data_IF_440343310791
#
_entry.id   IF_440343310791
#
_cell.length_a   1.000
_cell.length_b   1.000
_cell.length_c   1.000
_cell.angle_alpha   90.00
_cell.angle_beta   90.00
_cell.angle_gamma   90.00
#
_symmetry.space_group_name_H-M   'P 1'
#
loop_
_entity.id
_entity.type
_entity.pdbx_description
1 polymer ?
#
# COMPACT_ATOMS: atom_id res chain seq x y z
N UNK A 1 -11.97 10.21 2.69
CA UNK A 1 -12.31 8.89 2.21
C UNK A 1 -11.78 8.08 3.36
N UNK A 2 -13.10 7.21 3.75
CA UNK A 2 -12.89 6.65 4.87
C UNK A 2 -12.58 4.61 4.46
N UNK A 3 -11.06 4.18 4.76
CA UNK A 3 -11.26 3.14 4.20
C UNK A 3 -12.00 1.77 4.83
N UNK A 4 -13.09 2.08 5.23
CA UNK A 4 -14.19 1.48 5.87
C UNK A 4 -15.29 0.83 4.68
N UNK A 5 -15.48 -0.55 5.24
CA UNK A 5 -16.18 -1.56 3.78
C UNK A 5 -17.75 -1.24 4.62
N UNK A 6 -18.69 -1.63 3.47
CA UNK A 6 -20.28 -1.59 3.75
C UNK A 6 -20.74 -1.65 5.08
N UNK A 7 -20.13 -2.01 6.45
CA UNK A 7 -20.77 -2.37 7.72
C UNK A 7 -19.41 -1.23 8.20
N UNK A 8 -18.87 -0.63 7.79
CA UNK A 8 -18.10 0.52 9.06
C UNK A 8 -17.28 -0.61 9.01
N UNK A 9 -16.28 -1.40 8.59
CA UNK A 9 -15.18 -2.10 9.62
C UNK A 9 -13.96 -1.64 8.54
N UNK A 10 -12.79 -1.68 8.58
CA UNK A 10 -11.77 -1.75 7.96
C UNK A 10 -11.46 -3.28 7.15
N UNK A 11 -11.11 -2.36 5.74
CA UNK A 11 -11.42 -2.81 5.00
C UNK A 11 -10.17 -4.18 4.94
N UNK A 12 -10.23 -5.70 4.93
CA UNK A 12 -9.06 -6.81 5.42
C UNK A 12 -7.73 -6.22 4.73
N UNK A 13 -7.88 -6.03 3.35
CA UNK A 13 -6.06 -5.48 2.47
C UNK A 13 -5.61 -4.29 3.42
N UNK A 14 -6.31 -3.43 3.71
CA UNK A 14 -6.10 -2.21 4.68
C UNK A 14 -5.72 -2.29 6.15
N UNK A 15 -6.15 -3.76 6.50
CA UNK A 15 -5.85 -4.16 8.26
C UNK A 15 -4.59 -5.32 7.72
N UNK A 16 -4.19 -5.79 6.70
CA UNK A 16 -3.43 -6.79 6.75
C UNK A 16 -2.08 -6.32 6.27
N UNK A 17 -2.01 -5.18 5.47
CA UNK A 17 -1.10 -4.09 5.24
C UNK A 17 -0.54 -3.44 6.64
N UNK A 18 -1.38 -3.16 7.41
CA UNK A 18 -1.45 -1.91 8.21
C UNK A 18 -0.32 -3.06 9.18
N UNK A 19 -0.63 -4.25 9.75
CA UNK A 19 -0.27 -5.01 10.41
C UNK A 19 1.29 -4.89 10.48
N UNK A 20 1.85 -5.36 9.23
CA UNK A 20 3.04 -5.33 8.50
C UNK A 20 4.02 -4.33 8.69
N UNK A 21 3.19 -3.36 7.96
CA UNK A 21 3.59 -1.60 8.83
C UNK A 21 4.03 -1.49 10.30
N UNK A 22 3.22 -1.92 10.91
CA UNK A 22 2.91 -1.99 12.62
C UNK A 22 3.75 -2.76 13.28
N UNK A 23 4.07 -3.70 12.46
CA UNK A 23 5.14 -4.90 13.13
C UNK A 23 6.48 -4.66 12.63
N UNK A 24 6.64 -3.98 11.41
CA UNK A 24 8.31 -3.56 11.12
C UNK A 24 8.65 -2.49 11.56
N UNK A 25 7.55 -1.39 11.81
CA UNK A 25 8.07 0.14 12.96
C UNK A 25 8.23 -0.51 14.23
N UNK A 26 7.78 -1.53 14.91
CA UNK A 26 7.95 -2.01 16.30
C UNK A 26 9.42 -2.78 16.19
N UNK A 27 9.79 -3.39 15.06
CA UNK A 27 11.56 -3.67 14.51
C UNK A 27 12.12 -2.92 14.67
N UNK A 28 12.00 -1.32 14.15
CA UNK A 28 12.56 -0.84 13.84
C UNK A 28 13.05 -0.85 12.38
N UNK A 29 12.63 -2.12 11.39
CA UNK A 29 13.10 -1.95 9.90
C UNK A 29 12.03 -0.78 9.12
N UNK A 30 11.17 -0.24 9.45
CA UNK A 30 10.49 0.85 8.93
C UNK A 30 10.37 2.26 9.76
N UNK A 31 10.72 3.15 9.11
CA UNK A 31 10.49 4.72 9.65
C UNK A 31 9.62 4.99 10.38
N UNK A 32 9.74 5.74 11.48
CA UNK A 32 8.42 5.55 12.55
C UNK A 32 7.61 7.21 12.87
N UNK A 33 8.12 7.97 11.92
CA UNK A 33 7.94 9.54 11.53
C UNK A 33 6.43 9.91 11.33
N UNK A 34 5.99 9.21 10.39
CA UNK A 34 4.52 8.69 10.39
C UNK A 34 3.83 7.13 11.00
N UNK A 35 2.40 7.28 11.04
CA UNK A 35 1.90 6.19 11.77
C UNK A 35 1.29 4.85 10.77
N UNK A 36 1.59 3.43 10.90
CA UNK A 36 1.48 2.85 10.13
C UNK A 36 0.43 3.00 8.94
N UNK A 37 -1.06 3.14 9.89
CA UNK A 37 -2.22 3.95 9.01
C UNK A 37 -1.74 4.74 7.83
N UNK A 38 -1.07 5.88 8.51
CA UNK A 38 -1.00 6.71 7.10
C UNK A 38 0.19 6.32 6.07
N UNK A 39 0.92 5.31 6.78
CA UNK A 39 2.20 4.48 5.32
C UNK A 39 1.10 3.02 4.29
N UNK A 40 -0.15 2.86 5.24
CA UNK A 40 -0.57 2.13 4.59
C UNK A 40 -1.93 2.73 3.72
N UNK A 41 -2.26 3.89 4.23
CA UNK A 41 -3.32 4.58 3.05
C UNK A 41 -2.37 5.48 2.14
N UNK A 42 -0.63 5.17 2.26
CA UNK A 42 -0.18 5.45 1.11
C UNK A 42 0.49 4.84 -0.10
N UNK A 43 0.64 3.61 0.72
CA UNK A 43 0.98 2.58 -0.04
C UNK A 43 -0.53 1.89 -0.69
N UNK A 44 -2.05 1.80 -0.42
CA UNK A 44 -2.61 1.54 -0.89
C UNK A 44 -2.92 2.13 -2.41
N UNK A 45 -2.67 3.99 -1.85
CA UNK A 45 -2.90 5.01 -2.98
C UNK A 45 -1.91 4.70 -4.02
N UNK A 46 -0.58 4.63 -3.88
CA UNK A 46 0.61 4.00 -5.01
C UNK A 46 -0.15 2.78 -5.94
N UNK A 47 -0.63 1.63 -5.12
CA UNK A 47 -1.22 0.49 -6.01
C UNK A 47 -2.41 0.73 -6.66
N UNK A 48 -3.41 1.58 -5.96
CA UNK A 48 -4.62 1.29 -7.42
C UNK A 48 -3.67 2.78 -8.08
N UNK A 49 -3.39 3.58 -7.72
CA UNK A 49 -2.69 4.11 -8.86
C UNK A 49 -1.89 3.43 -10.47
N UNK A 50 -1.41 2.05 -9.78
CA UNK A 50 -0.94 1.34 -11.33
C UNK A 50 -2.41 0.78 -11.57
N UNK A 51 -2.84 -0.21 -11.27
CA UNK A 51 -4.37 -0.78 -11.43
C UNK A 51 -5.03 0.43 -12.01
N UNK A 52 -5.05 1.57 -12.23
CA UNK A 52 -6.14 3.06 -13.22
C UNK A 52 -5.23 2.94 -14.09
N UNK A 53 -4.02 2.77 -13.53
CA UNK A 53 -3.41 3.37 -15.22
C UNK A 53 -3.04 2.20 -16.30
N UNK A 54 -2.84 1.03 -15.59
CA UNK A 54 -3.11 -0.05 -16.61
C UNK A 54 -4.32 -0.42 -17.36
N UNK A 55 -5.75 -0.04 -16.32
CA UNK A 55 -7.13 -0.15 -17.17
C UNK A 55 -7.45 0.84 -17.82
N UNK A 56 -6.62 2.05 -18.14
CA UNK A 56 -6.79 3.08 -19.18
C UNK A 56 -6.03 2.91 -19.93
N UNK A 57 -4.78 1.93 -20.13
CA UNK A 57 -3.84 1.70 -21.23
C UNK A 57 -4.45 0.69 -21.59
N UNK A 58 -5.85 0.12 -21.60
CA UNK A 58 -6.45 -1.23 -22.26
C UNK A 58 -4.91 -2.15 -22.36
N UNK A 59 -4.81 -2.26 -20.80
CA UNK A 59 -3.90 -3.44 -20.48
C UNK A 59 -2.80 -3.80 -21.13
N UNK A 60 -2.19 -2.53 -21.77
CA UNK A 60 -0.83 -2.63 -22.48
C UNK A 60 0.29 -3.30 -21.89
N UNK A 61 0.40 -3.58 -20.62
CA UNK A 61 1.75 -3.98 -20.38
C UNK A 61 1.10 -5.16 -18.90
N UNK A 62 2.45 -6.15 -18.68
CA UNK A 62 1.93 -6.76 -17.58
C UNK A 62 1.60 -6.05 -15.99
N UNK A 63 0.58 -6.02 -16.05
CA UNK A 63 -0.22 -5.68 -14.45
C UNK A 63 0.85 -5.98 -13.38
N UNK A 64 1.17 -7.32 -12.97
CA UNK A 64 1.23 -7.95 -11.81
C UNK A 64 2.94 -7.43 -12.10
N UNK A 65 3.86 -7.49 -12.95
CA UNK A 65 5.04 -6.93 -13.09
C UNK A 65 4.88 -5.29 -12.55
N UNK A 66 4.64 -4.38 -13.29
CA UNK A 66 4.45 -3.45 -12.77
C UNK A 66 4.03 -2.94 -11.25
N UNK A 67 3.31 -3.61 -10.67
CA UNK A 67 2.91 -4.01 -9.40
C UNK A 67 3.86 -3.74 -8.72
N UNK A 68 4.75 -4.96 -8.92
CA UNK A 68 5.93 -5.45 -7.85
C UNK A 68 6.92 -4.46 -8.59
N UNK A 69 7.24 -3.85 -9.35
CA UNK A 69 8.16 -2.73 -9.26
C UNK A 69 7.22 -1.35 -8.54
N UNK A 70 6.37 -0.93 -8.47
CA UNK A 70 6.20 0.19 -7.64
C UNK A 70 5.95 -0.46 -5.95
N UNK A 71 5.32 -1.18 -5.91
CA UNK A 71 5.21 -1.28 -4.68
C UNK A 71 6.90 -1.70 -3.74
N UNK A 72 7.65 -2.60 -4.78
CA UNK A 72 8.86 -2.47 -4.41
C UNK A 72 9.51 -1.67 -3.61
N UNK A 73 9.66 -0.66 -4.74
CA UNK A 73 10.06 1.08 -4.81
C UNK A 73 9.46 1.72 -3.78
N UNK A 74 7.63 1.78 -3.32
CA UNK A 74 7.58 2.04 -2.57
C UNK A 74 7.75 1.89 -1.01
N UNK A 75 8.11 0.44 -0.55
CA UNK A 75 8.18 -0.01 0.38
C UNK A 75 9.92 0.36 0.47
N UNK A 76 10.68 0.07 -0.21
CA UNK A 76 12.14 0.92 0.05
C UNK A 76 12.17 1.98 0.67
N UNK A 77 11.08 2.77 -0.01
CA UNK A 77 11.55 4.29 0.37
C UNK A 77 11.15 4.32 1.93
N UNK A 78 10.53 3.10 2.57
CA UNK A 78 9.99 3.17 4.20
C UNK A 78 11.08 3.09 4.83
N UNK A 79 12.55 2.32 4.43
CA UNK A 79 13.01 1.65 5.35
C UNK A 79 14.13 2.86 5.65
N UNK A 80 14.15 2.43 7.34
CA UNK A 80 15.06 3.44 8.07
C UNK A 80 16.69 3.58 7.83
#
# INVERSE_FOLDING_TARGET
>A
PTDLDDYGEQRPTFRMIESVVAQGQKNGEFRTDMTSGKITDMVLIAASGVAIDWSRREASYNLLERMDEYVTFFFRSLLS
#
